data_IF_965366532195
#
_entry.id   IF_965366532195
#
_cell.length_a   1.000
_cell.length_b   1.000
_cell.length_c   1.000
_cell.angle_alpha   90.00
_cell.angle_beta   90.00
_cell.angle_gamma   90.00
#
_symmetry.space_group_name_H-M   'P 1'
#
loop_
_entity.id
_entity.type
_entity.pdbx_description
1 polymer ?
#
# COMPACT_ATOMS: atom_id res chain seq x y z
N UNK A 1 15.39 -10.71 -5.62
CA UNK A 1 15.60 -9.55 -4.97
C UNK A 1 16.71 -10.54 -4.18
N UNK A 2 18.21 -9.81 -3.58
CA UNK A 2 19.45 -11.16 -2.75
C UNK A 2 18.54 -10.65 -1.37
N UNK A 3 19.05 -11.89 -1.28
CA UNK A 3 18.85 -12.40 0.21
C UNK A 3 19.63 -11.65 1.57
N UNK A 4 19.34 -11.66 2.51
CA UNK A 4 19.24 -11.03 3.66
C UNK A 4 21.01 -10.98 3.99
N UNK A 5 21.57 -12.16 4.00
CA UNK A 5 22.95 -12.63 3.79
C UNK A 5 23.76 -12.35 3.14
N UNK A 6 23.27 -11.50 1.56
CA UNK A 6 24.20 -11.28 0.40
C UNK A 6 24.14 -9.63 0.65
N UNK A 7 23.19 -9.52 1.87
CA UNK A 7 23.31 -7.50 2.04
C UNK A 7 24.28 -7.62 2.43
N UNK A 8 24.84 -8.30 4.14
CA UNK A 8 25.76 -7.36 4.64
C UNK A 8 26.81 -7.46 4.27
N UNK A 9 27.46 -7.89 3.05
CA UNK A 9 28.95 -8.45 2.48
C UNK A 9 28.68 -6.80 2.01
N UNK A 10 27.72 -6.37 0.78
CA UNK A 10 28.14 -5.32 0.39
C UNK A 10 27.95 -4.35 1.04
N UNK A 11 27.38 -4.25 1.86
CA UNK A 11 27.03 -2.56 3.03
C UNK A 11 28.38 -2.71 3.41
N UNK A 12 29.10 -3.73 4.35
CA UNK A 12 30.56 -3.62 4.34
C UNK A 12 31.71 -3.64 3.22
N UNK A 13 30.94 -3.93 2.50
CA UNK A 13 32.40 -3.73 0.82
C UNK A 13 32.08 -1.86 0.50
N UNK A 14 30.67 -1.81 0.91
CA UNK A 14 30.26 0.05 0.67
C UNK A 14 31.17 0.77 1.63
N UNK A 15 31.06 0.01 2.81
CA UNK A 15 30.92 1.57 3.64
C UNK A 15 33.06 0.92 3.91
N UNK A 16 33.84 0.15 3.68
CA UNK A 16 35.06 -0.04 3.02
C UNK A 16 35.54 1.07 1.99
N UNK A 17 34.37 0.64 0.34
CA UNK A 17 35.39 1.55 -0.34
C UNK A 17 35.03 3.40 0.23
N UNK A 18 33.70 3.55 0.50
CA UNK A 18 33.87 5.13 1.26
C UNK A 18 34.92 5.38 2.08
N UNK A 19 35.22 4.76 2.77
CA UNK A 19 36.58 4.93 3.30
C UNK A 19 37.96 4.96 2.96
N UNK A 20 37.85 4.58 2.01
CA UNK A 20 39.15 4.66 1.09
C UNK A 20 39.04 5.50 -0.10
N UNK A 21 38.06 5.97 -0.18
CA UNK A 21 37.66 7.54 -1.36
C UNK A 21 38.09 8.09 -0.10
N UNK A 22 37.40 8.53 0.68
CA UNK A 22 38.06 9.46 1.66
C UNK A 22 39.53 9.77 2.66
N UNK A 23 40.09 8.33 2.72
CA UNK A 23 41.59 8.76 2.41
C UNK A 23 42.53 9.43 1.08
N UNK A 24 42.03 9.20 0.16
CA UNK A 24 42.95 8.55 -1.07
C UNK A 24 42.22 10.34 -1.66
N UNK A 25 41.53 10.47 -1.51
CA UNK A 25 40.47 12.21 -2.00
C UNK A 25 41.58 13.57 -1.22
N UNK A 26 42.07 14.72 -2.16
CA UNK A 26 43.03 15.23 -2.22
C UNK A 26 42.04 17.13 -1.90
N UNK A 27 40.86 16.20 -2.27
CA UNK A 27 40.03 17.68 -2.05
C UNK A 27 38.29 17.44 -1.60
N UNK A 28 38.20 18.59 -0.87
CA UNK A 28 36.86 18.65 0.05
C UNK A 28 35.66 18.63 -0.57
N UNK A 29 35.80 19.13 -1.62
CA UNK A 29 34.49 19.04 -2.67
C UNK A 29 33.91 17.99 -2.77
N UNK A 30 34.93 16.62 -3.49
CA UNK A 30 34.57 15.57 -4.03
C UNK A 30 34.04 14.16 -2.94
N UNK A 31 34.33 14.33 -1.86
CA UNK A 31 34.48 14.28 -0.51
C UNK A 31 32.74 14.23 -0.28
N UNK A 32 32.32 15.54 -0.69
CA UNK A 32 31.03 15.99 -0.43
C UNK A 32 29.44 15.30 -1.25
N UNK A 33 30.39 15.21 -2.43
CA UNK A 33 28.59 14.90 -3.83
C UNK A 33 29.00 13.14 -3.43
N UNK A 34 30.35 12.67 -3.05
CA UNK A 34 30.29 11.18 -2.98
C UNK A 34 29.54 10.74 -1.52
N UNK A 35 29.67 11.78 -0.05
CA UNK A 35 28.83 11.65 0.60
C UNK A 35 27.32 11.43 0.73
N UNK A 36 26.81 12.53 -0.16
CA UNK A 36 25.63 12.75 -0.72
C UNK A 36 25.19 11.68 -1.30
N UNK A 37 25.36 11.37 -2.49
CA UNK A 37 25.79 9.70 -3.43
C UNK A 37 25.30 8.69 -2.50
N UNK A 38 26.44 8.46 -1.06
CA UNK A 38 25.68 7.42 -0.63
C UNK A 38 24.86 7.62 0.55
N UNK A 39 24.18 8.86 1.55
CA UNK A 39 23.63 9.05 1.82
C UNK A 39 21.95 9.11 1.17
N UNK A 40 22.27 9.47 -0.21
CA UNK A 40 20.81 8.93 -1.02
C UNK A 40 20.74 7.40 -1.26
N UNK A 41 22.03 6.67 -1.52
CA UNK A 41 21.62 5.39 -1.56
C UNK A 41 21.39 4.80 -0.59
N UNK A 42 21.84 4.97 0.89
CA UNK A 42 21.44 4.33 2.09
C UNK A 42 19.75 4.64 2.38
N UNK A 43 19.44 6.17 2.21
CA UNK A 43 18.06 6.97 2.26
C UNK A 43 17.28 6.47 1.21
N UNK A 44 17.70 5.51 0.53
CA UNK A 44 17.25 4.63 -0.50
C UNK A 44 16.90 3.53 -0.15
N UNK A 45 16.11 3.24 0.96
CA UNK A 45 15.10 2.21 1.60
C UNK A 45 15.46 0.59 0.99
N UNK A 46 16.74 0.37 0.75
CA UNK A 46 17.20 -0.82 0.43
C UNK A 46 18.06 -1.16 1.60
N UNK A 47 18.99 -0.51 2.17
CA UNK A 47 19.94 -0.62 3.31
C UNK A 47 19.65 -1.08 4.82
N UNK A 48 18.22 0.45 4.64
CA UNK A 48 18.01 0.07 6.01
C UNK A 48 17.31 -0.98 6.88
N UNK A 49 18.09 -1.77 7.81
CA UNK A 49 17.51 -2.89 8.39
C UNK A 49 15.62 -2.51 8.71
N UNK A 50 15.45 -3.23 8.11
CA UNK A 50 13.43 -3.50 8.28
C UNK A 50 13.54 -3.13 10.05
N UNK A 51 12.90 -1.78 10.50
CA UNK A 51 12.55 -2.07 11.79
C UNK A 51 11.36 -2.76 12.45
N UNK A 52 11.68 -4.25 12.83
CA UNK A 52 10.85 -4.83 13.31
C UNK A 52 10.08 -3.83 14.81
N UNK A 53 8.63 -3.45 13.92
CA UNK A 53 8.04 -3.35 15.22
C UNK A 53 7.67 -4.50 16.29
N UNK A 54 7.75 -4.15 17.46
CA UNK A 54 7.37 -5.56 18.49
C UNK A 54 6.14 -5.62 18.26
N UNK A 55 6.07 -6.94 18.11
CA UNK A 55 4.66 -7.48 17.46
C UNK A 55 3.35 -7.80 18.47
N UNK A 56 2.51 -6.43 18.54
CA UNK A 56 1.44 -6.00 19.34
C UNK A 56 0.62 -6.47 18.37
N UNK A 57 0.10 -7.52 17.80
CA UNK A 57 -0.63 -7.81 16.52
C UNK A 57 -1.92 -7.78 17.13
N UNK A 58 -2.33 -5.93 17.27
CA UNK A 58 -3.90 -5.61 17.64
C UNK A 58 -4.52 -5.86 16.56
N UNK A 59 -4.30 -6.14 15.02
CA UNK A 59 -5.15 -6.57 14.37
C UNK A 59 -5.51 -7.79 14.02
N UNK A 60 -5.10 -8.60 14.78
CA UNK A 60 -5.28 -10.09 14.18
C UNK A 60 -6.95 -10.25 12.93
N UNK A 61 -6.50 -11.49 12.51
CA UNK A 61 -7.78 -11.96 11.59
C UNK A 61 -9.15 -12.13 12.34
N UNK A 62 -9.07 -12.55 13.41
CA UNK A 62 -9.85 -12.97 14.62
C UNK A 62 -10.47 -11.43 14.76
N UNK A 63 -9.55 -10.91 15.46
CA UNK A 63 -10.07 -9.03 15.11
C UNK A 63 -10.47 -8.75 14.30
N UNK A 64 -10.08 -8.38 13.01
CA UNK A 64 -10.91 -7.96 11.87
C UNK A 64 -12.65 -8.77 12.13
N UNK A 65 -12.37 -10.13 11.88
CA UNK A 65 -13.88 -10.69 11.91
C UNK A 65 -14.74 -10.10 13.06
N UNK A 66 -14.44 -9.37 14.30
CA UNK A 66 -14.95 -8.91 15.32
C UNK A 66 -15.14 -7.63 15.31
N UNK A 67 -14.65 -6.93 14.28
CA UNK A 67 -15.01 -5.34 14.09
C UNK A 67 -16.45 -4.85 13.94
N UNK A 68 -16.82 -4.07 14.18
CA UNK A 68 -18.39 -3.52 14.50
C UNK A 68 -18.19 -2.79 13.05
N UNK A 69 -19.27 -2.36 12.67
CA UNK A 69 -19.43 -1.82 10.84
C UNK A 69 -18.78 -0.54 11.27
N UNK A 70 -18.93 0.84 12.32
CA UNK A 70 -18.16 1.32 12.38
C UNK A 70 -16.91 1.30 12.53
N UNK A 71 -15.81 0.56 12.89
CA UNK A 71 -14.86 0.37 12.72
C UNK A 71 -13.95 -0.17 11.72
N UNK A 72 -14.89 -0.94 11.15
CA UNK A 72 -14.69 -1.27 9.50
C UNK A 72 -14.55 -0.23 8.63
N UNK A 73 -15.36 0.61 8.83
CA UNK A 73 -15.63 1.96 7.87
C UNK A 73 -14.13 2.70 8.41
N UNK A 74 -14.28 2.78 9.30
CA UNK A 74 -13.01 3.68 9.70
C UNK A 74 -11.17 2.88 9.32
N UNK A 75 -11.41 1.62 9.61
CA UNK A 75 -9.81 0.92 9.44
C UNK A 75 -9.66 1.07 7.55
N UNK A 76 -10.64 1.15 7.00
CA UNK A 76 -11.03 -0.06 5.70
C UNK A 76 -11.39 0.80 4.80
N UNK A 77 -12.37 1.92 5.18
CA UNK A 77 -12.90 2.35 4.60
C UNK A 77 -14.24 2.12 3.62
N UNK A 78 -14.58 0.61 4.27
CA UNK A 78 -16.04 -0.45 3.91
C UNK A 78 -16.89 -0.74 5.18
N UNK A 79 -17.84 -1.43 4.99
CA UNK A 79 -18.18 -2.00 5.63
C UNK A 79 -17.60 -3.46 5.56
N UNK A 80 -18.01 -4.15 6.75
CA UNK A 80 -17.64 -5.31 7.34
C UNK A 80 -18.24 -6.66 6.00
N UNK A 81 -19.23 -6.62 5.76
CA UNK A 81 -19.86 -7.39 4.71
C UNK A 81 -19.38 -7.45 3.53
N UNK A 82 -19.11 -6.12 3.21
CA UNK A 82 -18.65 -5.49 1.76
C UNK A 82 -16.77 -6.26 1.56
N UNK A 83 -16.53 -6.02 2.96
CA UNK A 83 -15.01 -6.61 3.54
C UNK A 83 -14.91 -7.97 2.79
N UNK A 84 -15.57 -8.22 3.60
CA UNK A 84 -15.69 -10.38 3.73
C UNK A 84 -15.91 -10.59 1.98
N UNK A 85 -16.98 -10.12 1.61
CA UNK A 85 -17.42 -10.55 0.28
C UNK A 85 -15.80 -10.45 -0.81
N UNK A 86 -15.34 -9.38 -0.56
CA UNK A 86 -14.28 -8.80 -1.77
C UNK A 86 -13.24 -10.28 -1.03
N UNK A 87 -12.79 -10.33 0.65
CA UNK A 87 -11.73 -11.54 0.73
C UNK A 87 -11.73 -12.69 -0.07
N UNK A 88 -13.73 -13.13 -0.15
CA UNK A 88 -13.72 -14.28 -0.57
C UNK A 88 -13.93 -14.43 -2.27
N UNK A 89 -13.61 -13.31 -2.82
CA UNK A 89 -13.45 -13.14 -3.98
C UNK A 89 -12.11 -13.02 -4.37
N UNK A 90 -11.12 -12.48 -3.24
CA UNK A 90 -9.66 -12.23 -4.18
C UNK A 90 -9.02 -13.69 -3.58
N UNK A 91 -9.35 -14.77 -2.66
CA UNK A 91 -8.58 -15.03 -1.85
C UNK A 91 -7.98 -16.50 -2.85
N UNK A 92 -8.50 -16.88 -3.72
CA UNK A 92 -8.21 -18.09 -4.57
C UNK A 92 -7.25 -17.75 -5.51
N UNK A 93 -7.08 -16.31 -5.84
CA UNK A 93 -5.86 -15.51 -6.72
C UNK A 93 -4.31 -16.05 -6.28
N UNK A 94 -3.90 -16.65 -7.46
CA UNK A 94 -2.69 -16.71 -7.21
C UNK A 94 -1.61 -15.61 -6.85
N UNK A 95 -1.67 -14.58 -6.79
CA UNK A 95 -1.29 -13.30 -6.02
C UNK A 95 -1.03 -13.60 -5.10
N UNK A 96 -1.90 -14.30 -4.07
CA UNK A 96 -2.30 -14.25 -2.71
C UNK A 96 -1.68 -15.78 -2.51
N UNK A 97 -1.04 -16.40 -3.36
CA UNK A 97 -0.47 -17.81 -3.38
C UNK A 97 1.02 -17.37 -3.54
N UNK A 98 2.19 -18.52 -2.72
CA UNK A 98 3.67 -18.08 -2.81
C UNK A 98 4.00 -19.79 -3.07
N UNK A 99 4.86 -19.55 -3.94
CA UNK A 99 5.59 -20.76 -4.29
C UNK A 99 6.88 -21.46 -3.61
N UNK A 100 7.27 -20.73 -2.60
CA UNK A 100 8.12 -21.08 -1.13
C UNK A 100 7.59 -21.52 -0.33
N UNK A 101 8.36 -22.18 0.70
CA UNK A 101 8.27 -22.90 1.92
C UNK A 101 7.57 -22.13 2.90
N UNK A 102 7.97 -20.75 2.82
CA UNK A 102 7.56 -19.88 3.82
C UNK A 102 5.83 -19.40 3.93
N UNK A 103 5.24 -19.63 4.60
CA UNK A 103 3.49 -19.44 4.74
C UNK A 103 3.29 -17.79 4.65
N UNK A 104 2.75 -17.97 3.66
CA UNK A 104 1.78 -16.24 3.16
C UNK A 104 0.54 -15.76 4.32
N UNK A 105 1.10 -14.29 4.27
CA UNK A 105 -0.31 -14.13 5.10
C UNK A 105 -1.49 -13.88 4.81
N UNK A 106 -2.36 -14.10 5.41
CA UNK A 106 -3.32 -14.03 4.88
C UNK A 106 -3.94 -13.37 3.73
N UNK A 107 -4.60 -13.37 3.13
CA UNK A 107 -5.53 -12.65 1.68
C UNK A 107 -6.41 -11.34 2.88
N UNK A 108 -7.13 -11.45 3.88
CA UNK A 108 -7.98 -10.53 4.43
C UNK A 108 -6.72 -9.83 5.24
N UNK A 109 -5.32 -10.27 5.93
CA UNK A 109 -5.13 -9.04 6.38
C UNK A 109 -4.22 -7.85 5.48
N UNK A 110 -3.94 -8.65 4.18
CA UNK A 110 -2.77 -8.43 3.19
C UNK A 110 -4.29 -6.94 2.48
N UNK A 111 -4.94 -7.39 2.63
CA UNK A 111 -6.48 -6.45 2.28
C UNK A 111 -6.66 -5.05 2.98
N UNK A 112 -6.96 -5.23 4.44
CA UNK A 112 -6.78 -4.37 5.58
C UNK A 112 -5.96 -3.65 5.28
N UNK A 113 -4.51 -4.00 5.20
CA UNK A 113 -3.41 -3.39 5.59
C UNK A 113 -3.30 -2.10 4.40
N UNK A 114 -3.88 -3.11 2.70
CA UNK A 114 -4.09 -1.81 1.36
C UNK A 114 -5.05 -0.97 1.91
N UNK A 115 -6.67 -1.63 2.28
CA UNK A 115 -7.48 -0.58 2.29
C UNK A 115 -6.93 0.38 3.56
N UNK A 116 -6.90 0.20 5.01
CA UNK A 116 -6.27 1.41 5.29
C UNK A 116 -4.68 2.43 5.24
N UNK A 117 -4.05 1.61 4.36
CA UNK A 117 -3.28 2.45 3.71
C UNK A 117 -3.85 3.59 2.82
N UNK A 118 -4.80 3.39 1.57
CA UNK A 118 -5.35 3.54 0.65
C UNK A 118 -6.61 4.68 1.58
N UNK A 119 -7.35 4.41 2.34
CA UNK A 119 -7.97 5.25 3.04
C UNK A 119 -7.60 6.21 3.90
N UNK A 120 -5.77 6.49 4.02
CA UNK A 120 -5.44 7.28 5.03
C UNK A 120 -4.75 8.39 3.90
N UNK A 121 -5.15 10.04 4.79
CA UNK A 121 -4.38 10.82 4.07
C UNK A 121 -3.41 11.24 5.09
N UNK A 122 -2.27 12.17 4.27
CA UNK A 122 -0.80 12.89 4.45
C UNK A 122 -0.52 12.01 6.14
N UNK A 123 -0.25 12.18 7.19
CA UNK A 123 0.93 11.80 8.13
C UNK A 123 -0.03 10.16 8.52
N UNK A 124 -1.31 9.44 8.14
CA UNK A 124 -2.14 8.52 8.55
C UNK A 124 -1.50 7.90 7.65
N UNK A 125 -1.36 8.16 6.50
CA UNK A 125 -1.09 6.72 5.05
C UNK A 125 1.24 6.66 5.68
N UNK A 126 1.65 7.29 6.18
CA UNK A 126 2.84 7.04 6.88
C UNK A 126 3.06 5.46 7.05
N UNK A 127 4.01 5.01 6.18
CA UNK A 127 4.71 3.41 6.51
C UNK A 127 4.94 2.97 7.70
N UNK A 128 5.16 4.07 8.58
CA UNK A 128 5.81 3.46 10.25
C UNK A 128 4.40 3.35 10.80
N UNK A 129 3.43 4.29 10.96
CA UNK A 129 2.07 4.25 11.31
C UNK A 129 1.15 3.33 11.05
N UNK A 130 0.93 2.55 9.73
CA UNK A 130 0.27 1.81 9.65
C UNK A 130 1.17 0.25 9.77
N UNK A 131 2.55 0.63 9.56
CA UNK A 131 3.69 -0.61 10.55
C UNK A 131 3.03 -0.99 12.03
N UNK A 132 3.21 -0.12 12.70
CA UNK A 132 2.64 0.10 14.18
C UNK A 132 1.36 -0.43 14.48
N UNK A 133 0.72 -0.10 13.79
CA UNK A 133 -0.91 -0.77 13.56
C UNK A 133 -1.25 -1.79 13.53
N UNK A 134 -0.81 -2.70 12.19
CA UNK A 134 -0.71 -4.13 11.94
C UNK A 134 0.46 -4.90 12.13
N UNK A 135 1.73 -4.28 13.12
CA UNK A 135 2.82 -5.29 13.49
C UNK A 135 3.42 -5.83 12.38
N UNK A 136 3.49 -5.07 11.15
CA UNK A 136 4.32 -5.30 10.11
C UNK A 136 5.49 -4.68 9.84
N UNK A 137 6.05 -4.69 8.48
CA UNK A 137 7.11 -4.24 8.15
C UNK A 137 6.86 -3.31 6.86
N UNK A 138 7.80 -2.34 6.80
CA UNK A 138 7.22 -1.13 5.55
C UNK A 138 6.98 -1.63 4.56
N UNK A 139 7.99 -2.48 4.09
CA UNK A 139 7.96 -3.36 2.71
C UNK A 139 7.17 -4.48 2.47
N UNK A 140 6.44 -5.29 3.62
CA UNK A 140 5.42 -6.08 3.82
C UNK A 140 3.93 -5.12 3.32
N UNK A 141 4.09 -4.12 4.18
CA UNK A 141 3.02 -3.27 3.04
C UNK A 141 3.27 -2.48 1.95
N UNK A 142 4.07 -2.38 1.40
CA UNK A 142 4.47 -2.03 0.49
C UNK A 142 3.80 -3.40 -0.92
N UNK A 143 4.42 -4.47 -0.68
CA UNK A 143 3.71 -5.13 -0.82
C UNK A 143 2.82 -5.67 -0.68
N UNK A 144 1.86 -5.99 0.11
CA UNK A 144 0.21 -5.95 0.19
C UNK A 144 -0.70 -5.04 -0.89
N UNK A 145 -0.50 -3.97 -0.85
CA UNK A 145 -0.71 -2.52 -1.19
C UNK A 145 -0.64 -2.80 -2.79
N UNK A 146 0.64 -3.13 -3.45
CA UNK A 146 0.47 -3.54 -4.57
C UNK A 146 -0.08 -4.79 -5.08
N UNK A 147 -0.25 -6.54 -4.80
CA UNK A 147 -0.90 -7.24 -4.90
C UNK A 147 -2.41 -6.64 -4.79
N UNK A 148 -2.75 -6.14 -3.86
CA UNK A 148 -4.44 -5.91 -3.64
C UNK A 148 -4.76 -4.40 -4.59
N UNK A 149 -3.77 -3.59 -4.98
CA UNK A 149 -4.11 -3.18 -6.61
C UNK A 149 -4.34 -3.60 -7.85
N UNK A 150 -3.27 -4.81 -7.79
CA UNK A 150 -3.00 -5.51 -9.00
C UNK A 150 -4.54 -6.70 -9.31
N UNK A 151 -5.25 -6.93 -8.36
CA UNK A 151 -6.23 -7.76 -8.03
C UNK A 151 -7.53 -7.00 -8.47
N UNK A 152 -7.70 -5.82 -7.38
CA UNK A 152 -8.60 -5.00 -8.02
C UNK A 152 -8.74 -4.59 -9.04
N UNK A 153 -7.86 -3.80 -10.13
CA UNK A 153 -7.37 -3.87 -11.42
C UNK A 153 -8.24 -5.07 -12.40
N UNK A 154 -7.66 -6.71 -12.28
CA UNK A 154 -8.33 -7.50 -12.59
C UNK A 154 -9.61 -8.12 -12.39
N UNK A 155 -10.31 -7.30 -11.12
CA UNK A 155 -11.99 -7.13 -10.88
C UNK A 155 -12.60 -6.41 -11.65
N UNK A 156 -11.47 -5.20 -11.70
CA UNK A 156 -12.52 -3.81 -12.43
C UNK A 156 -13.48 -4.02 -13.45
N UNK A 157 -13.09 -4.77 -14.52
CA UNK A 157 -14.01 -5.42 -15.64
C UNK A 157 -15.22 -5.94 -15.97
N UNK A 158 -15.25 -6.70 -14.44
CA UNK A 158 -16.66 -7.03 -13.81
C UNK A 158 -17.57 -6.75 -12.64
N UNK A 159 -16.69 -5.36 -11.75
CA UNK A 159 -17.28 -4.62 -11.19
C UNK A 159 -17.81 -3.45 -12.02
N UNK A 160 -17.44 -2.66 -12.77
CA UNK A 160 -17.36 -1.31 -13.11
C UNK A 160 -17.59 -1.32 -14.59
N UNK A 161 -19.09 -0.90 -14.54
CA UNK A 161 -19.65 -0.61 -15.97
C UNK A 161 -19.41 0.72 -15.94
N UNK A 162 -19.38 1.78 -17.35
CA UNK A 162 -19.63 2.64 -17.64
C UNK A 162 -21.73 2.50 -17.84
N UNK A 163 -22.09 3.32 -17.02
CA UNK A 163 -23.42 3.10 -17.56
C UNK A 163 -23.75 3.52 -18.93
N UNK A 164 -24.94 3.15 -19.78
CA UNK A 164 -25.43 3.43 -21.05
C UNK A 164 -26.18 4.79 -21.65
N UNK A 165 -25.82 5.44 -22.18
CA UNK A 165 -26.36 6.22 -22.61
C UNK A 165 -28.05 6.80 -22.48
N UNK A 166 -28.70 5.90 -21.70
CA UNK A 166 -30.12 5.76 -21.52
C UNK A 166 -30.18 6.17 -19.91
N UNK A 167 -29.17 5.46 -19.02
CA UNK A 167 -29.23 5.59 -17.56
C UNK A 167 -28.56 6.26 -17.24
N UNK A 168 -27.70 6.97 -17.80
CA UNK A 168 -26.76 8.52 -17.78
C UNK A 168 -27.61 9.62 -18.23
N UNK A 169 -28.63 9.60 -18.88
CA UNK A 169 -29.82 10.27 -18.97
C UNK A 169 -30.17 10.31 -17.60
N UNK A 170 -31.24 9.49 -17.41
CA UNK A 170 -31.70 8.90 -16.15
C UNK A 170 -31.13 9.69 -14.68
N UNK A 171 -29.53 9.32 -14.78
CA UNK A 171 -29.03 10.20 -13.82
C UNK A 171 -28.67 11.28 -14.09
N UNK A 172 -28.53 11.99 -15.43
CA UNK A 172 -28.87 12.92 -15.10
C UNK A 172 -30.02 13.89 -14.59
N UNK A 173 -30.88 13.22 -14.99
CA UNK A 173 -32.85 13.86 -14.26
C UNK A 173 -32.22 13.62 -12.57
N UNK A 174 -32.07 12.78 -12.44
CA UNK A 174 -31.69 13.00 -10.84
C UNK A 174 -30.46 13.95 -10.17
N UNK A 175 -29.66 13.90 -10.81
CA UNK A 175 -28.77 15.24 -10.45
C UNK A 175 -29.15 16.48 -10.51
N UNK A 176 -30.09 17.20 -11.83
CA UNK A 176 -30.70 17.76 -11.82
C UNK A 176 -32.07 18.13 -10.86
N UNK A 177 -32.38 17.43 -10.06
CA UNK A 177 -33.75 17.68 -9.51
C UNK A 177 -32.74 18.07 -7.55
N UNK A 178 -31.49 17.61 -7.54
CA UNK A 178 -30.29 17.83 -6.27
C UNK A 178 -29.59 19.19 -6.99
N UNK A 179 -30.24 20.05 -8.05
CA UNK A 179 -29.39 21.01 -8.45
C UNK A 179 -28.24 21.11 -9.14
N UNK A 180 -27.90 19.83 -9.88
CA UNK A 180 -26.66 19.51 -10.79
C UNK A 180 -27.44 19.32 -12.47
N UNK A 181 -27.54 20.38 -13.32
CA UNK A 181 -27.92 19.94 -14.53
C UNK A 181 -26.95 19.86 -15.34
N UNK A 182 -27.60 18.63 -16.25
CA UNK A 182 -26.56 18.22 -17.04
C UNK A 182 -24.85 17.56 -16.43
N UNK A 183 -24.89 16.97 -15.66
CA UNK A 183 -24.40 15.77 -14.96
C UNK A 183 -24.88 14.60 -14.50
N UNK A 184 -24.05 13.18 -14.67
CA UNK A 184 -24.07 12.11 -14.56
C UNK A 184 -24.18 11.58 -13.32
N UNK A 185 -22.97 12.31 -12.49
CA UNK A 185 -22.68 11.70 -11.38
C UNK A 185 -21.15 13.47 -10.54
N UNK A 186 -21.16 13.05 -9.50
CA UNK A 186 -20.08 13.72 -8.70
C UNK A 186 -19.06 13.35 -8.18
N UNK A 187 -17.87 12.84 -8.50
CA UNK A 187 -16.30 12.88 -7.90
C UNK A 187 -15.38 13.58 -7.46
N UNK A 188 -15.26 13.96 -6.07
CA UNK A 188 -13.50 14.73 -5.52
C UNK A 188 -13.81 15.90 -5.78
N UNK A 189 -15.46 16.61 -5.76
CA UNK A 189 -15.61 18.04 -6.07
C UNK A 189 -15.29 18.24 -7.52
N UNK A 190 -15.68 17.24 -8.09
CA UNK A 190 -16.07 17.47 -9.65
C UNK A 190 -17.09 17.09 -10.55
N UNK A 191 -17.56 17.72 -11.11
CA UNK A 191 -18.93 17.30 -12.15
C UNK A 191 -18.51 16.28 -12.64
N UNK A 192 -19.36 15.32 -13.44
CA UNK A 192 -19.11 14.26 -14.76
C UNK A 192 -20.36 14.96 -15.65
N UNK A 193 -20.02 15.55 -16.71
CA UNK A 193 -20.85 16.13 -17.48
C UNK A 193 -21.64 14.83 -18.39
N UNK A 194 -22.75 14.56 -18.53
CA UNK A 194 -23.45 14.10 -19.43
C UNK A 194 -23.20 14.07 -20.90
#
# INVERSE_FOLDING_TARGET
MPKAWKRLPLLQTLNSLQFIDLLNSDSDSDIQEDTILSDMITSQIYINTCRRYPLHYMYSMNYLQTLSSEKSQQLCRTTHESFEKLVAQIQADKTFQNSSHNKQHNPAIQLAVALSKLGSNGNGAALGKIGMLFGISHWAIVLYTQRVIHILMKLKGKVTVWPKIEQQREMSQVMQAEGFPGCVGFIEGGLIPL
#
